data_IF_731257717764
#
_entry.id   IF_731257717764
#
_cell.length_a   1.000
_cell.length_b   1.000
_cell.length_c   1.000
_cell.angle_alpha   90.00
_cell.angle_beta   90.00
_cell.angle_gamma   90.00
#
_symmetry.space_group_name_H-M   'P 1'
#
loop_
_entity.id
_entity.type
_entity.pdbx_description
1 polymer ?
#
# COMPACT_ATOMS: atom_id res chain seq x y z
N UNK A 1 -20.11 17.26 -0.67
CA UNK A 1 -18.71 17.22 -0.64
C UNK A 1 -18.44 18.23 -1.47
N UNK A 2 -17.29 18.93 -1.53
CA UNK A 2 -16.87 20.14 -2.43
C UNK A 2 -16.82 19.49 -3.50
N UNK A 3 -17.09 20.42 -4.96
CA UNK A 3 -16.87 19.95 -6.15
C UNK A 3 -15.20 19.93 -6.12
N UNK A 4 -14.39 19.10 -7.26
CA UNK A 4 -13.05 19.22 -7.63
C UNK A 4 -12.86 20.34 -8.32
N UNK A 5 -11.62 21.32 -8.17
CA UNK A 5 -11.30 22.81 -7.98
C UNK A 5 -10.29 22.17 -9.21
N UNK A 6 -10.86 22.75 -10.63
CA UNK A 6 -10.04 22.58 -11.99
C UNK A 6 -9.00 23.25 -11.44
N UNK A 7 -7.49 22.57 -11.75
CA UNK A 7 -5.78 22.90 -11.78
C UNK A 7 -5.80 23.99 -12.99
N UNK A 8 -5.12 24.37 -12.80
CA UNK A 8 -4.20 25.29 -14.12
C UNK A 8 -2.71 25.64 -13.84
N UNK A 9 -2.32 25.28 -15.19
CA UNK A 9 -0.71 25.40 -14.75
C UNK A 9 0.16 26.55 -14.59
N UNK A 10 0.80 26.35 -13.26
CA UNK A 10 1.32 27.44 -12.21
C UNK A 10 0.57 27.29 -10.97
N UNK A 11 -0.86 27.33 -11.13
CA UNK A 11 -1.44 27.55 -10.07
C UNK A 11 -0.78 27.17 -8.59
N UNK A 12 -0.56 27.59 -7.38
CA UNK A 12 -0.92 26.91 -6.26
C UNK A 12 -1.98 26.06 -5.44
N UNK A 13 -1.71 25.43 -4.81
CA UNK A 13 -2.80 24.42 -4.26
C UNK A 13 -3.53 25.39 -3.54
N UNK A 14 -4.99 25.13 -3.61
CA UNK A 14 -6.05 26.06 -2.71
C UNK A 14 -5.91 26.29 -0.95
N UNK A 15 -5.16 24.68 -0.93
CA UNK A 15 -4.63 25.00 1.06
C UNK A 15 -3.63 23.88 0.76
N UNK A 16 -3.41 23.98 1.83
CA UNK A 16 -1.94 22.93 2.52
C UNK A 16 -2.72 20.94 2.50
N UNK A 17 -4.29 21.01 2.37
CA UNK A 17 -4.77 19.73 2.08
C UNK A 17 -4.89 19.18 0.92
N UNK A 18 -5.13 20.22 -0.03
CA UNK A 18 -5.05 20.02 -1.48
C UNK A 18 -3.57 19.07 -1.74
N UNK A 19 -4.54 17.94 -2.94
CA UNK A 19 -3.37 17.52 -3.77
C UNK A 19 -3.86 17.56 -5.28
N UNK A 20 -2.53 17.67 -5.80
CA UNK A 20 -3.23 17.52 -7.66
C UNK A 20 -3.57 15.91 -8.18
N UNK A 21 -4.37 15.52 -8.76
CA UNK A 21 -5.09 14.44 -9.00
C UNK A 21 -5.59 14.36 -10.16
N UNK A 22 -5.76 13.73 -11.04
CA UNK A 22 -6.35 13.50 -12.34
C UNK A 22 -7.93 13.01 -12.47
N UNK A 23 -8.46 12.98 -12.64
CA UNK A 23 -10.05 12.96 -12.73
C UNK A 23 -10.73 12.17 -14.13
N UNK A 24 -10.94 11.08 -13.68
CA UNK A 24 -11.34 10.44 -15.19
C UNK A 24 -12.74 10.51 -14.89
N UNK A 25 -13.02 11.22 -16.16
CA UNK A 25 -15.13 10.86 -16.47
C UNK A 25 -15.31 9.88 -17.03
N UNK A 26 -16.36 9.90 -16.16
CA UNK A 26 -17.51 8.42 -16.38
C UNK A 26 -18.12 8.64 -17.98
N UNK A 27 -17.70 9.65 -18.82
CA UNK A 27 -18.25 9.86 -20.79
C UNK A 27 -16.90 9.36 -21.09
N UNK A 28 -15.96 9.13 -20.87
CA UNK A 28 -14.83 8.50 -21.07
C UNK A 28 -14.18 9.86 -21.84
N UNK A 29 -14.34 11.11 -21.70
CA UNK A 29 -13.35 12.27 -22.09
C UNK A 29 -11.93 12.26 -21.44
N UNK A 30 -11.26 12.95 -21.55
CA UNK A 30 -9.56 13.20 -21.17
C UNK A 30 -9.92 13.31 -20.14
N UNK A 31 -9.24 12.74 -19.35
CA UNK A 31 -8.41 13.25 -17.76
C UNK A 31 -8.38 14.44 -17.57
N UNK A 32 -8.86 15.15 -16.59
CA UNK A 32 -8.48 16.49 -15.88
C UNK A 32 -7.55 16.90 -14.90
N UNK A 33 -6.73 17.62 -15.02
CA UNK A 33 -6.21 17.95 -13.76
C UNK A 33 -6.98 18.64 -12.57
N UNK A 34 -6.96 18.28 -11.33
CA UNK A 34 -8.14 18.87 -10.86
C UNK A 34 -7.02 18.87 -9.05
N UNK A 35 -7.42 19.99 -7.86
CA UNK A 35 -7.34 19.83 -7.10
C UNK A 35 -8.20 19.54 -6.02
N UNK A 36 -7.88 18.39 -5.56
CA UNK A 36 -9.20 17.68 -4.18
C UNK A 36 -8.53 17.60 -2.84
N UNK A 37 -9.48 17.87 -2.12
CA UNK A 37 -8.97 17.69 -0.36
C UNK A 37 -9.60 16.01 -0.69
N UNK A 38 -8.34 14.99 -0.47
CA UNK A 38 -8.03 13.30 -0.19
C UNK A 38 -9.16 13.28 1.14
N UNK A 39 -9.81 13.71 1.90
CA UNK A 39 -10.75 13.32 2.50
C UNK A 39 -11.84 13.71 1.60
N UNK A 40 -12.09 14.76 0.83
CA UNK A 40 -13.69 14.40 -0.38
C UNK A 40 -13.78 13.29 -1.11
N UNK A 41 -13.06 12.34 -1.12
CA UNK A 41 -12.42 11.60 -2.11
C UNK A 41 -13.66 9.97 -1.75
N UNK A 42 -14.59 10.18 -2.34
CA UNK A 42 -15.40 8.82 -1.95
C UNK A 42 -14.74 7.11 -1.94
N UNK A 43 -14.87 6.75 -1.02
CA UNK A 43 -14.30 5.48 -1.07
C UNK A 43 -15.17 4.68 -1.57
N UNK A 44 -14.58 3.83 -3.03
CA UNK A 44 -14.88 2.80 -3.32
C UNK A 44 -15.59 2.04 -2.85
N UNK A 45 -16.86 1.66 -3.18
CA UNK A 45 -18.19 0.58 -2.59
C UNK A 45 -17.24 -0.71 -2.15
N UNK A 46 -17.89 -1.67 -1.29
CA UNK A 46 -17.29 -2.76 -1.15
C UNK A 46 -17.75 -3.37 -2.13
N UNK A 47 -16.87 -4.20 -2.95
CA UNK A 47 -16.81 -5.30 -3.67
C UNK A 47 -16.74 -6.47 -3.82
N UNK A 48 -16.34 -6.83 -2.27
CA UNK A 48 -16.32 -8.36 -2.14
C UNK A 48 -16.91 -8.67 -0.31
N UNK A 49 -17.67 -9.28 -0.15
CA UNK A 49 -18.79 -9.73 0.76
C UNK A 49 -17.70 -10.25 2.55
N UNK A 50 -16.77 -10.82 1.90
CA UNK A 50 -15.54 -11.82 2.88
C UNK A 50 -14.06 -11.36 2.24
N UNK A 51 -12.87 -11.16 3.21
CA UNK A 51 -11.67 -11.66 2.52
C UNK A 51 -10.99 -12.23 4.14
N UNK A 52 -11.92 -13.26 4.90
CA UNK A 52 -11.06 -14.48 5.85
C UNK A 52 -10.21 -15.33 5.27
N UNK A 53 -10.11 -15.65 4.26
CA UNK A 53 -8.68 -16.67 3.92
C UNK A 53 -7.78 -15.25 4.08
N UNK A 54 -7.64 -14.66 3.47
CA UNK A 54 -6.63 -13.57 3.56
C UNK A 54 -6.25 -12.44 4.54
N UNK A 55 -6.93 -12.78 6.04
CA UNK A 55 -7.21 -12.36 6.92
C UNK A 55 -5.86 -12.57 7.81
N UNK A 56 -4.76 -13.99 7.48
CA UNK A 56 -3.62 -13.94 8.16
C UNK A 56 -3.08 -13.26 7.39
N UNK A 57 -2.78 -13.28 6.45
CA UNK A 57 -1.48 -12.17 5.46
C UNK A 57 -1.34 -10.85 5.99
N UNK A 58 -2.92 -10.38 5.94
CA UNK A 58 -3.27 -8.63 6.39
C UNK A 58 -2.92 -8.66 7.65
N UNK A 59 -3.20 -9.50 8.55
CA UNK A 59 -2.43 -8.97 9.71
C UNK A 59 -1.05 -9.11 9.72
N UNK A 60 -0.47 -9.88 9.29
CA UNK A 60 0.87 -10.02 8.94
C UNK A 60 1.70 -8.97 8.65
N UNK A 61 1.17 -8.36 6.99
CA UNK A 61 1.05 -6.93 6.49
C UNK A 61 1.24 -6.06 7.58
N UNK A 62 -0.19 -5.71 8.20
CA UNK A 62 0.23 -4.90 9.13
C UNK A 62 0.55 -5.05 10.43
N UNK A 63 1.28 -5.74 11.02
CA UNK A 63 2.34 -5.68 12.30
C UNK A 63 3.69 -5.07 11.70
N UNK A 64 4.21 -5.36 10.36
CA UNK A 64 5.38 -4.61 10.18
C UNK A 64 4.90 -3.10 9.37
N UNK A 65 4.26 -3.17 8.98
CA UNK A 65 3.43 -1.68 8.20
C UNK A 65 3.17 -0.82 9.01
N UNK A 66 1.82 -0.99 9.60
CA UNK A 66 1.08 0.17 10.63
C UNK A 66 2.22 1.58 11.00
N UNK A 67 3.20 1.10 11.13
CA UNK A 67 4.19 2.91 11.64
C UNK A 67 4.75 3.58 10.23
N UNK A 68 4.15 2.83 9.18
CA UNK A 68 4.37 3.55 7.53
C UNK A 68 3.33 3.98 7.00
N UNK A 69 2.11 3.18 7.07
CA UNK A 69 1.24 3.33 6.55
C UNK A 69 0.25 4.80 6.99
N UNK A 70 0.20 5.87 6.60
CA UNK A 70 -0.05 7.46 7.40
C UNK A 70 -1.33 7.65 7.07
N UNK A 71 -1.81 7.23 5.91
CA UNK A 71 -3.09 7.20 5.60
C UNK A 71 -4.13 5.91 6.18
N UNK A 72 -3.82 5.00 7.11
CA UNK A 72 -4.41 3.95 7.41
C UNK A 72 -4.69 4.27 9.07
N UNK A 73 -5.27 4.02 9.47
CA UNK A 73 -5.48 4.61 10.87
C UNK A 73 -5.12 3.07 12.57
N UNK A 74 -5.91 1.85 11.46
CA UNK A 74 -6.36 0.67 12.38
C UNK A 74 -6.56 -0.15 11.25
N UNK A 75 -6.18 -1.39 11.53
CA UNK A 75 -5.99 -3.00 11.12
C UNK A 75 -7.59 -3.05 10.66
N UNK A 76 -8.82 -2.43 10.99
CA UNK A 76 -9.90 -2.29 10.00
C UNK A 76 -10.03 -1.27 9.31
N UNK A 77 -9.67 -0.01 9.36
CA UNK A 77 -9.17 0.75 7.99
C UNK A 77 -8.50 -0.12 7.19
N UNK A 78 -7.29 -0.77 7.23
CA UNK A 78 -6.71 -1.48 6.33
C UNK A 78 -7.78 -2.48 5.79
N UNK A 79 -8.24 -3.21 6.40
CA UNK A 79 -9.01 -4.26 6.10
C UNK A 79 -10.14 -4.02 5.02
N UNK A 80 -10.80 -2.77 5.14
CA UNK A 80 -11.80 -2.51 4.44
C UNK A 80 -11.06 -1.93 3.33
N UNK A 81 -10.37 -1.44 2.98
CA UNK A 81 -9.45 -1.07 1.76
C UNK A 81 -9.48 -2.54 0.57
N UNK A 82 -9.40 -3.73 1.28
CA UNK A 82 -9.24 -4.57 0.27
C UNK A 82 -10.16 -5.18 0.26
N UNK A 83 -11.47 -4.96 0.90
CA UNK A 83 -13.23 -5.48 0.54
C UNK A 83 -13.49 -4.17 -0.45
N UNK A 84 -12.47 -3.36 -0.66
CA UNK A 84 -12.95 -2.59 -1.62
C UNK A 84 -12.04 -2.39 -3.07
N UNK A 85 -11.08 -3.47 -3.09
CA UNK A 85 -10.47 -3.72 -4.18
C UNK A 85 -11.08 -4.50 -5.37
N UNK A 86 -10.73 -4.44 -6.38
CA UNK A 86 -10.63 -5.40 -7.50
C UNK A 86 -10.57 -6.68 -7.52
N UNK A 87 -9.00 -6.69 -7.17
CA UNK A 87 -8.93 -8.36 -6.57
C UNK A 87 -7.70 -8.13 -5.59
N UNK A 88 -8.73 -8.59 -4.59
CA UNK A 88 -7.52 -8.31 -3.27
C UNK A 88 -6.62 -9.25 -2.86
N UNK A 89 -6.61 -10.24 -3.35
CA UNK A 89 -5.77 -11.38 -3.63
C UNK A 89 -4.58 -10.68 -4.48
N UNK A 90 -4.52 -10.16 -5.86
CA UNK A 90 -3.36 -9.37 -6.35
C UNK A 90 -2.71 -8.59 -5.06
N UNK A 91 -3.66 -7.59 -4.54
CA UNK A 91 -3.38 -6.63 -3.49
C UNK A 91 -2.35 -6.83 -2.30
N UNK A 92 -3.05 -7.96 -1.67
CA UNK A 92 -2.01 -8.60 -0.90
C UNK A 92 -0.91 -9.41 -1.42
N UNK A 93 -0.95 -10.31 -2.41
CA UNK A 93 0.12 -10.14 -3.12
C UNK A 93 1.55 -8.91 -3.29
N UNK A 94 0.95 -7.89 -3.55
CA UNK A 94 1.69 -6.44 -3.51
C UNK A 94 1.95 -6.16 -2.49
N UNK A 95 1.34 -6.16 -1.56
CA UNK A 95 1.90 -5.61 0.27
C UNK A 95 2.60 -6.72 0.64
N UNK A 96 2.21 -8.05 0.63
CA UNK A 96 3.18 -9.33 1.22
C UNK A 96 4.53 -8.87 0.74
N UNK A 97 5.05 -8.67 -0.92
CA UNK A 97 6.23 -8.53 -1.19
C UNK A 97 6.76 -7.00 -0.90
N UNK A 98 6.25 -6.02 -0.45
CA UNK A 98 6.49 -5.10 0.30
C UNK A 98 7.13 -4.74 1.04
N UNK A 99 6.36 -6.01 1.94
CA UNK A 99 6.32 -6.45 3.67
C UNK A 99 7.68 -7.02 3.62
N UNK A 100 7.74 -7.97 2.51
CA UNK A 100 9.40 -9.11 2.52
C UNK A 100 10.26 -8.23 2.29
N UNK A 101 10.39 -7.26 1.60
CA UNK A 101 11.54 -6.38 0.85
C UNK A 101 12.01 -5.65 2.20
N UNK A 102 11.11 -4.76 2.63
CA UNK A 102 11.47 -4.37 3.53
C UNK A 102 11.67 -4.81 4.90
N UNK A 103 11.42 -5.85 5.12
CA UNK A 103 12.30 -6.58 6.07
C UNK A 103 13.63 -7.40 5.82
N UNK A 104 13.66 -7.53 4.81
CA UNK A 104 14.91 -8.27 4.32
C UNK A 104 16.08 -7.20 3.56
N UNK A 105 15.45 -6.06 3.16
CA UNK A 105 16.44 -4.75 2.97
C UNK A 105 16.83 -4.61 4.28
N UNK A 106 16.06 -4.04 5.26
CA UNK A 106 16.87 -3.50 6.27
C UNK A 106 17.07 -4.15 7.52
N UNK A 107 17.28 -5.72 7.28
CA UNK A 107 18.13 -6.80 7.82
C UNK A 107 19.38 -6.68 6.96
N UNK A 108 19.49 -6.80 5.88
CA UNK A 108 20.82 -6.53 5.27
C UNK A 108 21.60 -5.18 5.89
N UNK A 109 20.75 -4.35 5.90
CA UNK A 109 21.32 -2.94 6.05
C UNK A 109 20.74 -2.12 7.55
N UNK A 110 21.21 -2.24 8.20
CA UNK A 110 20.76 -1.92 9.68
C UNK A 110 20.64 -0.33 9.83
N UNK A 111 21.44 -0.06 8.86
CA UNK A 111 21.44 1.75 9.11
C UNK A 111 20.72 2.29 7.80
N UNK A 112 20.32 1.63 7.29
CA UNK A 112 18.95 1.80 6.29
C UNK A 112 17.66 2.79 7.30
N UNK A 113 17.49 4.02 6.76
CA UNK A 113 16.06 4.60 7.32
C UNK A 113 14.72 3.83 6.89
N UNK A 114 14.15 3.21 7.87
CA UNK A 114 13.37 2.08 7.39
C UNK A 114 11.89 2.97 6.54
N UNK A 115 11.39 3.87 7.10
CA UNK A 115 10.32 4.61 6.53
C UNK A 115 10.94 5.52 5.07
N UNK A 116 12.51 5.79 4.55
CA UNK A 116 12.66 5.75 2.98
C UNK A 116 12.46 4.56 2.63
N UNK A 117 13.01 3.29 2.87
CA UNK A 117 13.04 2.49 2.16
C UNK A 117 11.53 1.73 2.24
N UNK A 118 10.65 1.90 2.83
CA UNK A 118 9.27 1.52 2.42
C UNK A 118 8.53 2.69 1.31
N UNK A 119 8.70 3.98 1.76
CA UNK A 119 8.43 4.93 0.43
C UNK A 119 9.32 4.28 -0.34
N UNK A 120 10.30 4.43 -1.20
CA UNK A 120 11.08 3.83 -2.25
C UNK A 120 10.21 2.62 -2.98
N UNK A 121 10.01 1.38 -1.77
CA UNK A 121 9.06 0.55 -2.09
C UNK A 121 8.08 0.38 -2.41
N UNK A 122 6.87 1.53 -2.03
CA UNK A 122 5.68 2.12 -2.87
C UNK A 122 5.88 2.86 -3.72
N UNK A 123 6.76 3.78 -4.17
CA UNK A 123 7.29 3.91 -5.38
C UNK A 123 7.32 3.24 -6.78
N UNK A 124 7.80 2.31 -5.93
CA UNK A 124 8.24 0.98 -7.11
C UNK A 124 7.16 0.34 -7.37
N UNK A 125 6.34 -0.03 -6.78
CA UNK A 125 5.11 -0.67 -6.74
C UNK A 125 3.75 -0.11 -7.36
N UNK A 126 3.66 1.65 -7.35
CA UNK A 126 3.32 2.06 -8.21
C UNK A 126 3.50 2.39 -9.53
N UNK A 127 4.90 2.12 -9.79
CA UNK A 127 5.26 2.35 -11.35
C UNK A 127 6.04 3.72 -11.52
N UNK A 128 6.74 3.98 -10.57
CA UNK A 128 7.29 5.41 -10.36
C UNK A 128 8.40 5.22 -10.16
N UNK A 129 9.44 4.30 -10.27
CA UNK A 129 10.60 3.94 -9.92
C UNK A 129 11.87 5.13 -10.39
N UNK A 130 11.40 5.72 -11.01
CA UNK A 130 12.22 6.74 -11.58
C UNK A 130 12.34 8.18 -9.99
N UNK A 131 11.20 7.93 -9.11
CA UNK A 131 12.03 8.84 -7.74
C UNK A 131 12.72 8.04 -6.75
N UNK A 132 12.88 6.83 -6.96
CA UNK A 132 13.86 6.40 -6.26
C UNK A 132 15.52 6.57 -6.13
N UNK A 133 16.36 7.03 -5.53
CA UNK A 133 17.70 7.01 -5.89
C UNK A 133 18.55 6.26 -4.51
N UNK A 134 19.51 5.87 -4.34
CA UNK A 134 20.07 5.98 -6.20
C UNK A 134 19.68 4.62 -7.01
N UNK A 135 19.63 4.28 -7.96
CA UNK A 135 19.28 3.61 -8.86
C UNK A 135 19.60 2.12 -8.79
N UNK A 136 21.09 1.94 -7.79
CA UNK A 136 21.17 0.70 -7.38
C UNK A 136 20.39 0.11 -6.36
N UNK A 137 19.93 1.16 -5.11
CA UNK A 137 18.62 0.94 -4.19
C UNK A 137 17.55 0.43 -5.05
N UNK A 138 17.03 1.03 -6.16
CA UNK A 138 16.06 0.98 -6.94
C UNK A 138 15.58 -0.60 -7.46
N UNK A 139 17.21 -1.21 -8.10
CA UNK A 139 17.22 -2.52 -8.72
C UNK A 139 17.57 -3.27 -7.71
N UNK A 140 18.07 -3.26 -6.23
CA UNK A 140 17.90 -4.37 -5.21
C UNK A 140 16.68 -4.38 -4.86
N UNK A 141 16.09 -3.35 -4.47
CA UNK A 141 14.67 -3.48 -4.21
C UNK A 141 13.43 -4.53 -4.81
N UNK A 142 13.55 -3.68 -6.54
CA UNK A 142 12.86 -4.89 -7.46
C UNK A 142 13.23 -6.19 -7.11
N UNK A 143 14.42 -6.46 -7.06
CA UNK A 143 14.99 -7.97 -6.68
C UNK A 143 14.07 -8.72 -5.67
N UNK A 144 14.17 -8.21 -4.31
CA UNK A 144 13.24 -8.80 -3.60
C UNK A 144 12.15 -8.61 -3.96
N UNK A 145 11.29 -7.56 -4.49
CA UNK A 145 9.99 -7.54 -4.70
C UNK A 145 9.88 -8.72 -5.66
N UNK A 146 10.51 -9.17 -6.28
CA UNK A 146 10.33 -10.19 -7.22
C UNK A 146 10.86 -11.73 -7.35
N UNK A 147 11.16 -11.52 -5.91
CA UNK A 147 12.12 -12.33 -5.79
C UNK A 147 11.59 -13.52 -3.59
N UNK A 148 9.95 -13.05 -3.86
CA UNK A 148 9.63 -13.10 -2.84
C UNK A 148 9.38 -14.82 -2.52
N UNK A 149 9.89 -15.83 -1.70
CA UNK A 149 10.26 -17.15 -1.70
C UNK A 149 8.68 -16.73 -1.36
N UNK A 150 8.00 -18.30 -1.47
CA UNK A 150 6.72 -18.41 -0.94
C UNK A 150 7.20 -18.54 0.65
N UNK A 151 6.38 -17.55 0.91
CA UNK A 151 6.74 -17.12 2.66
C UNK A 151 5.78 -18.38 3.14
N UNK A 152 6.93 -19.26 3.87
CA UNK A 152 6.56 -20.01 4.90
C UNK A 152 6.30 -19.58 6.47
N UNK A 153 5.96 -18.85 6.47
CA UNK A 153 6.00 -18.31 7.76
C UNK A 153 5.59 -19.02 9.38
N UNK A 154 5.93 -20.56 9.06
CA UNK A 154 6.11 -21.44 9.87
C UNK A 154 5.62 -21.42 11.52
N UNK A 155 6.46 -20.02 11.56
CA UNK A 155 6.30 -19.95 13.39
C UNK A 155 4.75 -19.23 13.50
N UNK A 156 3.76 -18.69 12.27
CA UNK A 156 2.21 -17.82 12.55
C UNK A 156 1.42 -18.70 11.33
N UNK A 157 2.03 -19.63 10.96
CA UNK A 157 1.53 -20.51 10.29
C UNK A 157 1.61 -22.48 9.91
N UNK A 158 0.48 -23.30 10.18
CA UNK A 158 1.26 -23.96 9.81
C UNK A 158 1.43 -24.72 8.21
N UNK A 159 1.76 -25.87 8.55
CA UNK A 159 2.23 -26.61 6.82
C UNK A 159 1.36 -26.72 5.96
N UNK A 160 0.08 -26.54 6.41
CA UNK A 160 -1.20 -26.84 5.33
C UNK A 160 -1.63 -24.90 5.02
N UNK A 161 -0.90 -24.06 5.83
CA UNK A 161 -1.35 -22.62 5.48
C UNK A 161 -2.28 -22.09 6.41
N UNK A 162 -2.69 -22.78 7.69
CA UNK A 162 -4.14 -21.95 8.24
C UNK A 162 -2.83 -21.10 9.13
N UNK A 163 -3.37 -19.55 10.08
CA UNK A 163 -2.83 -19.43 10.46
C UNK A 163 -2.87 -20.09 12.42
N UNK A 164 -1.49 -19.92 12.82
CA UNK A 164 -1.41 -20.10 14.60
C UNK A 164 -1.35 -19.04 15.22
N UNK A 165 -2.81 -19.03 15.66
CA UNK A 165 -3.27 -17.96 16.73
C UNK A 165 -2.37 -18.01 17.91
N UNK A 166 -1.02 -17.41 18.20
CA UNK A 166 -0.56 -16.86 19.35
C UNK A 166 -1.13 -16.06 20.62
N UNK A 167 -1.69 -15.71 22.07
CA UNK A 167 -2.48 -15.38 22.50
C UNK A 167 -2.11 -13.48 22.15
N UNK A 168 -0.96 -13.65 21.67
CA UNK A 168 -0.77 -12.45 21.47
C UNK A 168 -1.06 -11.66 20.31
N UNK A 169 -1.36 -12.66 19.19
CA UNK A 169 -2.59 -12.06 17.90
C UNK A 169 -3.99 -12.15 18.72
N UNK A 170 -4.23 -12.14 19.97
CA UNK A 170 -5.87 -12.26 19.74
C UNK A 170 -6.16 -10.82 20.97
N UNK A 171 -5.29 -9.79 20.96
CA UNK A 171 -5.18 -8.93 21.31
C UNK A 171 -5.21 -7.43 20.51
#
# INVERSE_FOLDING_TARGET
MADPIPYREGELAPSEKHILARLHKEDGSEPEMVWIDPQDVHKAPFRHEEIDALLPMLRWQWRHLNEYVDWCRSFEDWELNFLRDSNPVGEVVIWTGVTYALLEFTHRNPQAIKKGVFGALVCIVNGREDRVSPESVAAELKTLLNGIPAIRDLDNYSEDGHFKAAEKHLR
#
